data_IF_887886990548
#
_entry.id   IF_887886990548
#
_cell.length_a   1.000
_cell.length_b   1.000
_cell.length_c   1.000
_cell.angle_alpha   90.00
_cell.angle_beta   90.00
_cell.angle_gamma   90.00
#
_symmetry.space_group_name_H-M   'P 1'
#
loop_
_entity.id
_entity.type
_entity.pdbx_description
1 polymer ?
#
# COMPACT_ATOMS: atom_id res chain seq x y z
N UNK A 1 3.56 8.99 -15.00
CA UNK A 1 3.18 7.82 -14.64
C UNK A 1 3.96 6.98 -14.36
N UNK A 2 3.75 6.14 -13.31
CA UNK A 2 5.25 5.21 -13.69
C UNK A 2 4.95 4.00 -14.42
N UNK A 3 6.29 3.72 -15.18
CA UNK A 3 5.85 2.91 -16.33
C UNK A 3 6.52 1.64 -15.72
N UNK A 4 5.78 0.44 -15.39
CA UNK A 4 5.33 -0.42 -15.28
C UNK A 4 5.90 -1.68 -16.14
N UNK A 5 6.01 -1.17 -17.69
CA UNK A 5 6.36 -2.10 -19.08
C UNK A 5 7.28 -2.71 -18.84
N UNK A 6 8.51 -2.92 -17.58
CA UNK A 6 9.50 -3.98 -17.15
C UNK A 6 9.38 -4.77 -16.36
N UNK A 7 8.43 -5.22 -15.58
CA UNK A 7 8.21 -5.79 -14.94
C UNK A 7 7.90 -7.20 -14.72
N UNK A 8 8.94 -8.07 -14.98
CA UNK A 8 8.81 -9.57 -15.72
C UNK A 8 8.99 -10.40 -14.62
N UNK A 9 9.88 -9.75 -13.17
CA UNK A 9 9.70 -10.77 -11.95
C UNK A 9 8.71 -10.99 -11.08
N UNK A 10 8.33 -11.76 -10.82
CA UNK A 10 7.54 -11.94 -9.80
C UNK A 10 7.76 -11.16 -8.54
N UNK A 11 8.61 -11.01 -8.05
CA UNK A 11 9.30 -10.06 -7.21
C UNK A 11 9.25 -8.81 -7.61
N UNK A 12 9.81 -8.52 -8.51
CA UNK A 12 9.62 -6.66 -9.36
C UNK A 12 7.73 -6.55 -9.19
N UNK A 13 7.28 -7.20 -9.65
CA UNK A 13 5.76 -6.83 -9.45
C UNK A 13 5.25 -6.19 -8.18
N UNK A 14 5.60 -7.56 -7.20
CA UNK A 14 5.19 -7.15 -5.56
C UNK A 14 6.17 -6.31 -5.09
N UNK A 15 7.13 -5.78 -5.54
CA UNK A 15 7.69 -4.89 -4.80
C UNK A 15 7.46 -3.49 -5.19
N UNK A 16 6.44 -3.56 -6.47
CA UNK A 16 5.86 -2.06 -7.23
C UNK A 16 4.72 -2.00 -6.58
N UNK A 17 4.01 -3.21 -6.55
CA UNK A 17 2.83 -2.79 -5.71
C UNK A 17 3.14 -2.45 -4.18
N UNK A 18 3.92 -3.08 -3.28
CA UNK A 18 4.32 -2.45 -1.98
C UNK A 18 4.61 -1.58 -1.87
N UNK A 19 5.22 -0.89 -2.96
CA UNK A 19 5.68 0.61 -3.07
C UNK A 19 4.64 1.72 -2.84
N UNK A 20 3.47 0.89 -3.98
CA UNK A 20 1.96 1.86 -4.22
C UNK A 20 1.16 1.52 -2.71
N UNK A 21 1.37 0.39 -2.17
CA UNK A 21 0.87 0.17 -0.45
C UNK A 21 1.01 1.21 -0.03
N UNK A 22 2.20 1.28 0.46
CA UNK A 22 3.19 2.17 0.78
C UNK A 22 2.88 3.87 1.48
N UNK A 23 2.85 4.00 -0.18
CA UNK A 23 2.58 5.66 -0.79
C UNK A 23 0.72 5.76 -0.41
N UNK A 24 0.00 4.97 -0.56
CA UNK A 24 -1.14 5.20 0.09
C UNK A 24 -1.97 5.31 1.45
N UNK A 25 -0.92 4.49 1.97
CA UNK A 25 -0.93 4.17 3.45
C UNK A 25 -0.63 5.67 3.70
N UNK A 26 0.60 5.98 3.88
CA UNK A 26 1.24 7.13 3.68
C UNK A 26 0.14 8.55 3.34
N UNK A 27 -0.41 7.91 2.35
CA UNK A 27 -1.16 9.57 2.06
C UNK A 27 -2.50 9.50 2.75
N UNK A 28 -3.04 8.76 3.27
CA UNK A 28 -4.46 8.78 3.93
C UNK A 28 -3.74 8.77 5.42
N UNK A 29 -2.72 8.61 5.85
CA UNK A 29 -2.39 8.86 7.14
C UNK A 29 -1.82 10.49 7.31
N UNK A 30 -1.07 11.05 6.05
CA UNK A 30 -1.05 12.54 6.22
C UNK A 30 -2.32 12.91 6.30
N UNK A 31 -3.60 12.79 5.22
CA UNK A 31 -4.87 13.45 4.85
C UNK A 31 -5.87 13.27 6.56
N UNK A 32 -5.73 12.00 7.05
CA UNK A 32 -6.53 12.20 8.78
C UNK A 32 -6.21 13.33 9.38
N UNK A 33 -5.01 13.87 9.56
CA UNK A 33 -4.57 14.61 10.00
C UNK A 33 -4.94 15.85 10.03
N UNK A 34 -5.38 16.35 8.80
CA UNK A 34 -5.85 17.52 8.57
C UNK A 34 -7.47 17.79 8.05
N UNK A 35 -8.12 16.84 8.52
CA UNK A 35 -9.48 16.09 7.95
C UNK A 35 -10.31 16.37 9.27
N UNK A 36 -11.35 18.26 9.18
CA UNK A 36 -11.78 18.19 10.52
C UNK A 36 -13.23 17.89 10.14
N UNK A 37 -13.77 16.75 9.05
CA UNK A 37 -14.99 16.63 8.90
C UNK A 37 -14.82 15.17 9.20
N UNK A 38 -16.20 15.12 10.52
CA UNK A 38 -15.81 13.25 11.18
C UNK A 38 -15.70 12.01 10.27
N UNK A 39 -17.32 12.12 9.31
CA UNK A 39 -17.21 11.41 8.36
C UNK A 39 -16.15 10.67 7.20
N UNK A 40 -15.46 11.80 7.00
CA UNK A 40 -14.59 11.60 6.20
C UNK A 40 -13.37 11.16 6.62
N UNK A 41 -13.02 11.79 7.66
CA UNK A 41 -11.97 10.94 8.58
C UNK A 41 -12.24 9.79 9.11
N UNK A 42 -13.02 9.07 9.66
CA UNK A 42 -13.23 7.77 9.84
C UNK A 42 -13.13 7.14 8.23
N UNK A 43 -13.56 7.46 7.14
CA UNK A 43 -12.90 6.80 5.59
C UNK A 43 -12.03 6.49 5.15
N UNK A 44 -11.14 8.01 5.80
CA UNK A 44 -9.98 7.77 5.42
C UNK A 44 -8.95 6.88 6.41
N UNK A 45 -9.77 6.57 7.33
CA UNK A 45 -9.08 5.81 8.48
C UNK A 45 -8.94 4.50 8.34
N UNK A 46 -10.23 4.37 7.48
CA UNK A 46 -10.82 3.05 7.22
C UNK A 46 -10.08 2.66 6.35
N UNK A 47 -9.54 3.37 5.00
CA UNK A 47 -8.88 3.46 3.81
C UNK A 47 -7.36 2.99 4.30
N UNK A 48 -6.63 4.09 4.85
CA UNK A 48 -5.36 3.69 6.07
C UNK A 48 -5.08 2.42 6.03
N UNK A 49 -6.23 1.57 7.11
CA UNK A 49 -6.18 0.62 7.76
C UNK A 49 -6.13 -0.32 6.76
N UNK A 50 -6.99 -0.58 5.92
CA UNK A 50 -6.97 -1.47 4.44
C UNK A 50 -5.72 -1.39 3.69
N UNK A 51 -4.69 -0.26 3.48
CA UNK A 51 -3.88 -0.50 2.56
C UNK A 51 -2.87 -0.92 3.52
N UNK A 52 -2.54 -1.19 5.02
CA UNK A 52 -1.55 -1.68 6.17
C UNK A 52 -2.05 -2.94 5.88
N UNK A 53 -2.99 -3.64 5.67
CA UNK A 53 -3.39 -4.92 5.14
C UNK A 53 -3.07 -5.60 4.03
N UNK A 54 -2.89 -4.19 3.26
CA UNK A 54 -2.70 -5.07 1.88
C UNK A 54 -0.83 -4.98 1.90
N UNK A 55 -0.25 -4.05 2.34
CA UNK A 55 1.22 -3.70 3.21
C UNK A 55 1.64 -5.05 3.57
N UNK A 56 1.14 -5.97 4.64
CA UNK A 56 1.25 -7.11 5.18
C UNK A 56 0.88 -8.00 4.32
N UNK A 57 0.37 -8.45 3.61
CA UNK A 57 0.21 -9.49 2.38
C UNK A 57 1.35 -9.73 1.48
N UNK A 58 1.36 -8.57 1.00
CA UNK A 58 2.52 -8.35 0.26
C UNK A 58 3.70 -8.83 0.35
N UNK A 59 3.81 -8.40 1.68
CA UNK A 59 5.24 -8.60 2.13
C UNK A 59 5.77 -9.97 3.03
N UNK A 60 3.90 -10.66 3.00
CA UNK A 60 4.30 -12.10 3.43
C UNK A 60 4.36 -12.79 2.36
N UNK A 61 4.25 -12.41 0.90
CA UNK A 61 3.92 -13.42 -0.25
C UNK A 61 5.60 -13.16 -0.87
N UNK A 62 6.47 -11.55 -0.71
CA UNK A 62 7.29 -11.55 -1.13
C UNK A 62 8.62 -12.02 -0.04
N UNK A 63 8.15 -12.83 1.61
CA UNK A 63 8.78 -13.71 2.25
C UNK A 63 8.83 -15.28 1.40
N UNK A 64 7.62 -15.34 0.91
CA UNK A 64 7.39 -16.70 0.63
C UNK A 64 8.12 -16.87 -1.03
N UNK A 65 8.27 -16.06 -1.67
CA UNK A 65 8.95 -15.92 -2.79
C UNK A 65 10.28 -16.09 -2.96
N UNK A 66 10.98 -15.26 -1.37
CA UNK A 66 12.14 -15.67 -1.76
C UNK A 66 12.80 -16.59 -0.80
N UNK A 67 12.35 -17.72 -0.38
CA UNK A 67 12.24 -18.83 0.78
C UNK A 67 11.67 -20.08 -0.36
N UNK A 68 11.58 -19.94 -1.86
CA UNK A 68 10.67 -20.79 -2.29
C UNK A 68 11.81 -21.25 -3.59
#
# INVERSE_FOLDING_TARGET
>A
MEDYTGLKMPDDILNAALIQEKKAHDFYTNMSARCQIDFVRELIEKLKDEEYKHIQLIEGMLVQLRLG
#
